data_IF_282362859714
#
_entry.id   IF_282362859714
#
_cell.length_a   1.000
_cell.length_b   1.000
_cell.length_c   1.000
_cell.angle_alpha   90.00
_cell.angle_beta   90.00
_cell.angle_gamma   90.00
#
_symmetry.space_group_name_H-M   'P 1'
#
loop_
_entity.id
_entity.type
_entity.pdbx_description
1 polymer ?
#
# COMPACT_ATOMS: atom_id res chain seq x y z
N UNK A 1 -5.90 15.80 -24.06
CA UNK A 1 -6.78 15.72 -22.70
C UNK A 1 -5.92 14.79 -21.86
N UNK A 2 -4.83 15.76 -21.12
CA UNK A 2 -4.03 15.16 -20.11
C UNK A 2 -4.94 14.35 -18.75
N UNK A 3 -5.17 12.96 -18.90
CA UNK A 3 -5.86 11.96 -18.14
C UNK A 3 -4.44 12.43 -16.59
N UNK A 4 -5.09 13.12 -15.52
CA UNK A 4 -4.81 13.04 -14.25
C UNK A 4 -4.28 11.92 -13.43
N UNK A 5 -3.54 11.25 -13.35
CA UNK A 5 -3.08 10.37 -12.75
C UNK A 5 -2.76 10.82 -10.90
N UNK A 6 -4.13 10.39 -10.24
CA UNK A 6 -3.47 10.99 -9.17
C UNK A 6 -2.84 9.02 -8.57
N UNK A 7 -1.30 9.52 -8.16
CA UNK A 7 -1.18 8.29 -7.58
C UNK A 7 -0.72 8.71 -5.77
N UNK A 8 -1.93 8.33 -5.17
CA UNK A 8 -1.85 8.56 -3.58
C UNK A 8 -0.82 8.25 -2.82
N UNK A 9 -0.62 8.43 -1.66
CA UNK A 9 0.86 7.97 -0.92
C UNK A 9 0.03 6.36 -0.74
N UNK A 10 0.71 5.95 -0.34
CA UNK A 10 0.68 4.01 0.02
C UNK A 10 -0.05 4.86 1.87
N UNK A 11 -1.00 3.69 1.78
CA UNK A 11 -1.72 3.61 3.30
C UNK A 11 -0.53 3.52 4.54
N UNK A 12 -0.60 4.56 5.27
CA UNK A 12 -0.28 3.97 6.62
C UNK A 12 -0.50 3.01 7.52
N UNK A 13 -1.73 2.07 7.11
CA UNK A 13 -2.71 1.32 7.95
C UNK A 13 -2.97 -0.09 7.24
N UNK A 14 -3.25 -0.94 7.87
CA UNK A 14 -4.11 -2.05 6.98
C UNK A 14 -5.53 -1.70 6.69
N UNK A 15 -5.63 -1.79 5.99
CA UNK A 15 -7.21 -1.55 5.39
C UNK A 15 -8.26 -2.96 6.07
N UNK A 16 -7.96 -4.05 6.60
CA UNK A 16 -8.78 -4.75 7.05
C UNK A 16 -8.20 -4.81 8.52
N UNK A 17 -7.47 -4.83 9.32
CA UNK A 17 -7.20 -4.84 11.03
C UNK A 17 -7.54 -3.14 11.35
N UNK A 18 -7.23 -2.19 10.72
CA UNK A 18 -6.69 -0.48 10.79
C UNK A 18 -5.50 -0.69 11.59
N UNK A 19 -4.55 -1.63 11.91
CA UNK A 19 -2.95 -1.71 12.41
C UNK A 19 -2.28 -0.31 11.12
N UNK A 20 -1.79 0.29 12.40
CA UNK A 20 -0.53 0.84 11.50
C UNK A 20 0.98 0.37 10.72
N UNK A 21 1.58 0.28 9.58
CA UNK A 21 2.19 -0.39 9.17
C UNK A 21 3.54 0.51 10.21
N UNK A 22 4.31 -0.80 11.16
CA UNK A 22 5.76 -0.08 11.28
C UNK A 22 6.48 0.32 10.62
N UNK A 23 7.43 1.34 10.95
CA UNK A 23 8.93 1.71 9.96
C UNK A 23 9.69 0.65 9.72
N UNK A 24 10.21 0.32 8.63
CA UNK A 24 10.88 -1.17 8.52
C UNK A 24 10.43 -2.15 7.72
N UNK A 25 8.84 -2.62 8.60
CA UNK A 25 7.84 -3.59 8.20
C UNK A 25 7.34 -3.56 6.55
N UNK A 26 7.12 -5.03 6.28
CA UNK A 26 6.72 -5.39 4.71
C UNK A 26 5.20 -5.06 5.06
N UNK A 27 4.70 -4.83 3.90
CA UNK A 27 3.47 -5.00 3.65
C UNK A 27 3.00 -5.10 2.47
N UNK A 28 2.18 -5.33 2.12
CA UNK A 28 1.02 -6.08 0.81
C UNK A 28 0.25 -5.04 -0.01
N UNK A 29 0.55 -4.21 -0.87
CA UNK A 29 -0.53 -3.72 -1.68
C UNK A 29 -1.06 -4.42 -2.82
N UNK A 30 -2.67 -4.34 -2.87
CA UNK A 30 -3.14 -5.31 -3.72
C UNK A 30 -3.87 -4.29 -4.64
N UNK A 31 -4.39 -4.17 -5.87
CA UNK A 31 -5.36 -3.56 -7.16
C UNK A 31 -6.35 -4.55 -7.26
N UNK A 32 -7.59 -3.88 -7.03
CA UNK A 32 -8.69 -4.88 -7.08
C UNK A 32 -9.27 -3.66 -8.04
N UNK A 33 -10.28 -4.22 -9.63
CA UNK A 33 -10.61 -4.10 -10.17
C UNK A 33 -12.22 -4.01 -9.65
N UNK A 34 -13.15 -3.07 -9.64
CA UNK A 34 -14.65 -3.02 -9.63
C UNK A 34 -15.59 -1.96 -10.17
N UNK A 35 -15.96 -2.59 -11.18
CA UNK A 35 -16.96 -1.87 -12.13
C UNK A 35 -15.89 -0.88 -13.47
N UNK A 36 -14.46 -1.59 -13.61
CA UNK A 36 -13.86 -0.81 -14.59
C UNK A 36 -12.81 0.44 -13.60
N UNK A 37 -13.25 0.43 -12.60
CA UNK A 37 -12.26 1.41 -11.48
C UNK A 37 -11.11 0.40 -10.84
N UNK A 38 -10.15 0.80 -10.63
CA UNK A 38 -9.29 -0.24 -9.95
C UNK A 38 -8.69 0.71 -8.70
N UNK A 39 -8.91 0.15 -7.83
CA UNK A 39 -8.31 0.47 -5.93
C UNK A 39 -7.39 -0.45 -5.57
N UNK A 40 -6.55 0.20 -5.05
CA UNK A 40 -5.58 -0.01 -4.04
C UNK A 40 -5.38 0.01 -2.62
N UNK A 41 -5.45 -1.10 -2.11
CA UNK A 41 -5.73 -1.62 -1.30
C UNK A 41 -4.18 -2.06 0.23
N UNK A 42 -3.84 -1.58 0.87
CA UNK A 42 -2.71 -2.06 1.72
C UNK A 42 -3.24 -2.88 2.77
N UNK A 43 -2.05 -4.20 2.75
CA UNK A 43 -2.26 -5.27 4.19
C UNK A 43 -1.43 -5.88 5.08
N UNK A 44 -1.68 -5.53 6.23
CA UNK A 44 -0.36 -6.37 6.96
C UNK A 44 -0.03 -7.88 6.51
N UNK A 45 1.27 -8.08 6.81
CA UNK A 45 1.42 -9.85 6.59
C UNK A 45 0.36 -11.17 6.85
N UNK A 46 0.14 -10.78 7.95
CA UNK A 46 -1.40 -11.60 8.83
C UNK A 46 -2.60 -11.67 7.83
N UNK A 47 -3.20 -10.43 7.64
CA UNK A 47 -4.39 -10.25 7.01
C UNK A 47 -4.05 -10.67 5.44
N UNK A 48 -3.20 -10.18 5.13
CA UNK A 48 -2.95 -11.06 3.44
C UNK A 48 -2.85 -12.47 3.50
N UNK A 49 -2.24 -13.12 4.62
CA UNK A 49 -2.08 -14.77 4.56
C UNK A 49 -3.93 -14.94 4.60
N UNK A 50 -4.13 -14.26 5.55
CA UNK A 50 -6.03 -14.76 5.72
C UNK A 50 -7.30 -14.53 4.09
N UNK A 51 -6.67 -13.42 3.58
CA UNK A 51 -7.30 -12.78 2.57
C UNK A 51 -6.70 -13.91 1.33
N UNK A 52 -5.91 -14.40 1.31
CA UNK A 52 -5.04 -15.27 0.36
C UNK A 52 -5.59 -16.79 0.55
N UNK A 53 -5.97 -17.41 1.87
CA UNK A 53 -6.98 -18.17 2.45
C UNK A 53 -8.13 -18.47 1.80
N UNK A 54 -8.88 -17.21 2.15
CA UNK A 54 -9.91 -16.81 1.56
C UNK A 54 -10.28 -17.33 0.34
N UNK A 55 -9.16 -17.05 -0.08
CA UNK A 55 -9.43 -17.27 -2.25
C UNK A 55 -9.41 -15.93 -2.85
N UNK A 56 -9.30 -15.21 -1.59
CA UNK A 56 -9.51 -13.18 -2.41
C UNK A 56 -9.04 -12.97 -4.10
N UNK A 57 -9.42 -13.06 -5.09
CA UNK A 57 -8.96 -13.00 -6.03
C UNK A 57 -8.32 -11.30 -6.12
N UNK A 58 -7.58 -10.78 -6.40
CA UNK A 58 -6.69 -9.63 -6.85
C UNK A 58 -6.20 -9.48 -7.96
N UNK A 59 -6.26 -8.06 -8.81
CA UNK A 59 -5.97 -8.07 -10.28
C UNK A 59 -4.54 -8.10 -10.37
N UNK A 60 -3.61 -7.31 -9.85
CA UNK A 60 -2.44 -8.02 -9.29
C UNK A 60 -1.44 -7.27 -7.40
N UNK A 61 -0.70 -7.83 -7.53
CA UNK A 61 -0.04 -7.50 -5.97
C UNK A 61 1.61 -7.25 -5.95
N UNK A 62 1.88 -6.25 -4.77
CA UNK A 62 3.62 -6.40 -4.80
C UNK A 62 3.62 -6.50 -3.04
N UNK A 63 4.49 -6.74 -3.25
CA UNK A 63 5.16 -6.71 -1.31
C UNK A 63 6.21 -5.19 -1.30
N UNK A 64 6.07 -4.68 -0.18
CA UNK A 64 6.62 -3.17 -0.08
C UNK A 64 6.88 -3.20 1.40
N UNK A 65 7.72 -2.25 1.48
CA UNK A 65 7.82 -2.06 2.89
C UNK A 65 7.78 -0.51 3.68
N UNK A 66 7.06 0.06 4.67
CA UNK A 66 7.36 1.37 4.95
C UNK A 66 8.89 2.06 4.79
N UNK A 67 9.07 3.26 4.81
CA UNK A 67 10.14 3.84 4.78
C UNK A 67 10.67 3.97 5.98
N UNK A 68 11.85 3.73 6.62
CA UNK A 68 12.20 4.55 7.58
C UNK A 68 12.42 5.71 7.17
N UNK A 69 11.74 6.45 8.35
CA UNK A 69 12.50 7.81 8.30
C UNK A 69 13.97 8.17 8.58
N UNK A 70 14.44 8.18 7.50
CA UNK A 70 15.63 8.80 7.37
C UNK A 70 15.34 10.30 7.28
N UNK A 71 16.40 10.80 8.36
CA UNK A 71 16.62 12.14 8.60
C UNK A 71 17.08 12.91 7.03
N UNK A 72 16.55 13.68 6.63
CA UNK A 72 16.16 13.79 4.76
C UNK A 72 17.18 14.80 5.71
N UNK A 73 18.47 15.14 5.01
CA UNK A 73 19.35 16.08 5.34
C UNK A 73 18.62 17.70 4.34
N UNK A 74 18.61 18.80 5.08
CA UNK A 74 17.91 19.69 4.95
C UNK A 74 18.72 20.21 3.82
N UNK A 75 18.85 20.17 2.32
CA UNK A 75 19.53 20.98 1.40
C UNK A 75 19.17 21.97 1.53
N UNK A 76 20.08 23.08 2.60
CA UNK A 76 19.62 24.61 1.88
C UNK A 76 19.96 24.99 1.32
N UNK A 77 18.85 25.61 0.39
CA UNK A 77 18.83 26.19 -1.03
C UNK A 77 19.50 27.43 -0.37
N UNK A 78 21.47 27.79 -1.70
CA UNK A 78 22.25 28.39 -2.03
C UNK A 78 20.94 29.28 -2.94
#
# INVERSE_FOLDING_TARGET
>A
MFESWDIGRSGDCCARCAAEFPQGRAFFSALSEHQGEMSRTDFCPDCWEDLCAEGRGFFCFWRTRRAVAHDRPQVDAQ
#
